data_IF_576683514003
#
_entry.id   IF_576683514003
#
_cell.length_a   1.000
_cell.length_b   1.000
_cell.length_c   1.000
_cell.angle_alpha   90.00
_cell.angle_beta   90.00
_cell.angle_gamma   90.00
#
_symmetry.space_group_name_H-M   'P 1'
#
loop_
_entity.id
_entity.type
_entity.pdbx_description
1 polymer ?
#
# COMPACT_ATOMS: atom_id res chain seq x y z
N UNK A 1 -42.58 35.45 -18.17
CA UNK A 1 -41.09 36.30 -18.14
C UNK A 1 -41.47 37.58 -16.69
N UNK A 2 -40.24 36.83 -16.23
CA UNK A 2 -38.80 36.85 -15.99
C UNK A 2 -38.25 36.55 -14.94
N UNK A 3 -37.33 35.55 -14.86
CA UNK A 3 -36.56 34.87 -13.55
C UNK A 3 -36.03 35.95 -12.74
N UNK A 4 -35.61 35.03 -11.60
CA UNK A 4 -35.01 35.22 -10.60
C UNK A 4 -35.37 34.52 -9.03
N UNK A 5 -34.17 33.39 -9.39
CA UNK A 5 -33.24 32.96 -8.86
C UNK A 5 -32.83 33.18 -7.51
N UNK A 6 -32.50 32.06 -6.69
CA UNK A 6 -32.50 32.03 -5.22
C UNK A 6 -30.98 32.49 -4.75
N UNK A 7 -30.61 33.54 -4.31
CA UNK A 7 -29.39 33.54 -3.40
C UNK A 7 -30.12 33.44 -1.53
N UNK A 8 -29.58 32.35 -1.18
CA UNK A 8 -29.34 31.77 -0.29
C UNK A 8 -28.11 32.28 0.53
N UNK A 9 -28.11 33.37 1.21
CA UNK A 9 -26.21 33.52 2.27
C UNK A 9 -26.08 32.52 3.07
N UNK A 10 -25.12 31.39 2.51
CA UNK A 10 -24.66 30.76 3.56
C UNK A 10 -23.46 31.43 4.71
N UNK A 11 -24.38 31.40 5.86
CA UNK A 11 -23.56 31.98 6.85
C UNK A 11 -22.92 31.37 7.34
N UNK A 12 -21.16 31.60 7.16
CA UNK A 12 -20.61 30.38 7.78
C UNK A 12 -20.41 30.56 9.50
N UNK A 13 -21.00 29.88 10.23
CA UNK A 13 -21.00 30.21 11.83
C UNK A 13 -19.65 28.94 12.34
N UNK A 14 -18.74 29.87 12.53
CA UNK A 14 -17.55 29.10 13.46
C UNK A 14 -18.05 29.26 14.38
N UNK A 15 -18.52 27.90 15.18
CA UNK A 15 -18.82 27.69 16.70
C UNK A 15 -17.17 27.33 16.93
N UNK A 16 -16.70 28.26 17.91
CA UNK A 16 -16.08 27.66 18.82
C UNK A 16 -16.72 26.93 19.90
N UNK A 17 -16.32 25.68 19.60
CA UNK A 17 -17.14 24.97 20.90
C UNK A 17 -15.57 24.52 21.94
N UNK A 18 -15.73 24.94 22.81
CA UNK A 18 -14.77 24.88 24.18
C UNK A 18 -14.90 23.55 24.55
N UNK A 19 -14.23 22.56 24.06
CA UNK A 19 -14.29 21.27 24.23
C UNK A 19 -13.54 20.82 25.60
N UNK A 20 -14.17 20.58 26.93
CA UNK A 20 -13.34 20.40 28.16
C UNK A 20 -12.40 19.66 28.14
N UNK A 21 -10.97 20.31 28.13
CA UNK A 21 -9.41 19.05 28.18
C UNK A 21 -9.37 18.62 29.24
N UNK A 22 -10.38 17.78 30.02
CA UNK A 22 -9.28 17.23 30.92
C UNK A 22 -8.33 16.32 30.87
N UNK A 23 -7.34 17.11 31.42
CA UNK A 23 -5.99 16.29 30.93
C UNK A 23 -5.94 14.94 31.62
N UNK A 24 -5.74 14.22 30.66
CA UNK A 24 -4.97 13.29 30.71
C UNK A 24 -3.82 13.33 31.12
N UNK A 25 -3.68 12.47 32.39
CA UNK A 25 -2.36 12.04 32.93
C UNK A 25 -1.12 11.23 31.81
N UNK A 26 -0.13 12.51 32.21
CA UNK A 26 1.47 12.54 31.78
C UNK A 26 1.80 10.96 32.52
N UNK A 27 1.99 9.61 32.02
CA UNK A 27 2.58 8.76 32.65
C UNK A 27 3.56 8.54 31.34
N UNK A 28 4.40 9.17 31.82
CA UNK A 28 5.83 8.97 31.19
C UNK A 28 6.33 7.82 31.58
N UNK A 29 6.33 6.85 31.37
CA UNK A 29 6.83 5.44 31.26
C UNK A 29 7.23 4.81 29.44
N UNK A 30 8.38 4.66 29.44
CA UNK A 30 9.11 4.46 27.85
C UNK A 30 8.32 2.95 27.47
N UNK A 31 7.08 2.85 27.09
CA UNK A 31 6.85 1.81 25.77
C UNK A 31 7.61 2.22 24.68
N UNK A 32 8.65 1.68 24.37
CA UNK A 32 9.65 2.28 23.14
C UNK A 32 8.56 1.57 22.21
N UNK A 33 7.30 1.83 21.38
CA UNK A 33 6.77 1.03 20.73
C UNK A 33 8.13 0.99 19.46
N UNK A 34 8.25 -0.49 19.48
CA UNK A 34 9.26 -1.06 18.64
C UNK A 34 8.81 -2.01 17.53
N UNK A 35 7.82 -2.38 17.37
CA UNK A 35 7.07 -3.19 17.14
C UNK A 35 5.44 -2.82 16.28
N UNK A 36 5.82 -2.41 14.44
CA UNK A 36 4.26 -2.51 14.49
C UNK A 36 3.33 -3.55 13.44
N UNK A 37 2.04 -3.76 13.77
CA UNK A 37 1.36 -5.10 12.75
C UNK A 37 0.88 -4.12 11.22
N UNK A 38 1.11 -4.33 10.50
CA UNK A 38 0.56 -3.60 9.22
C UNK A 38 -0.70 -4.97 8.50
N UNK A 39 -1.89 -4.21 7.98
CA UNK A 39 -2.70 -4.49 6.82
C UNK A 39 -3.52 -3.22 6.09
N UNK A 40 -2.64 -3.75 4.64
CA UNK A 40 -3.15 -2.15 3.96
C UNK A 40 -4.37 -2.83 3.13
N UNK A 41 -5.09 -1.72 3.14
CA UNK A 41 -6.71 -1.95 2.93
C UNK A 41 -6.94 -1.61 1.15
N UNK A 42 -5.83 -0.83 0.89
CA UNK A 42 -5.92 -0.98 -0.76
C UNK A 42 -6.06 -2.24 -1.61
N UNK A 43 -5.42 -3.19 -0.96
CA UNK A 43 -4.95 -4.67 -1.34
C UNK A 43 -6.31 -5.38 -1.49
N UNK A 44 -7.03 -5.33 -0.49
CA UNK A 44 -8.56 -5.88 0.49
C UNK A 44 -9.34 -6.08 -1.30
N UNK A 45 -9.06 -4.77 -1.58
CA UNK A 45 -10.25 -4.56 -3.06
C UNK A 45 -9.78 -5.55 -3.78
N UNK A 46 -8.49 -5.80 -4.67
CA UNK A 46 -7.97 -6.82 -5.15
C UNK A 46 -8.20 -8.36 -5.00
N UNK A 47 -8.86 -8.51 -3.51
CA UNK A 47 -8.95 -9.62 -2.65
C UNK A 47 -7.64 -9.96 -2.77
N UNK A 48 -6.24 -9.38 -1.50
CA UNK A 48 -5.01 -9.59 -1.86
C UNK A 48 -4.28 -9.67 -0.61
N UNK A 49 -4.37 -10.99 0.07
CA UNK A 49 -4.08 -10.90 1.51
C UNK A 49 -2.88 -10.79 2.02
N UNK A 50 -2.95 -9.62 2.54
CA UNK A 50 -1.84 -8.80 2.83
C UNK A 50 -1.32 -8.67 4.42
N UNK A 51 0.12 -8.67 4.61
CA UNK A 51 0.70 -8.51 6.23
C UNK A 51 1.66 -7.59 6.24
N UNK A 52 1.65 -6.96 7.21
CA UNK A 52 3.66 -6.07 7.29
C UNK A 52 3.29 -6.30 8.74
N UNK A 53 5.29 -6.23 8.81
CA UNK A 53 5.61 -5.79 9.92
C UNK A 53 6.90 -4.72 9.67
N UNK A 54 6.66 -3.57 11.02
CA UNK A 54 7.34 -2.39 10.90
C UNK A 54 8.21 -2.82 12.63
N UNK A 55 9.69 -2.33 12.23
CA UNK A 55 10.26 -2.68 13.35
C UNK A 55 11.24 -1.25 13.33
N UNK A 56 10.76 -0.21 14.39
CA UNK A 56 11.74 0.98 14.74
C UNK A 56 13.07 0.42 15.44
N UNK A 57 14.27 0.99 14.59
CA UNK A 57 15.76 0.17 15.20
C UNK A 57 16.14 1.36 15.65
N UNK A 58 16.67 3.14 14.74
CA UNK A 58 16.79 3.56 15.29
C UNK A 58 15.56 5.06 15.60
N UNK A 59 16.35 6.18 16.26
CA UNK A 59 15.43 7.57 16.23
C UNK A 59 14.77 8.03 15.15
N UNK A 60 15.43 7.44 14.43
CA UNK A 60 14.49 8.32 13.22
C UNK A 60 14.31 7.04 12.04
N UNK A 61 14.81 6.01 12.22
CA UNK A 61 14.91 4.58 11.39
C UNK A 61 13.68 3.39 11.52
N UNK A 62 13.32 3.02 10.69
CA UNK A 62 12.49 1.36 10.59
C UNK A 62 12.56 0.92 9.33
N UNK A 63 11.92 -0.28 9.76
CA UNK A 63 12.28 -1.41 8.68
C UNK A 63 11.20 -1.84 8.81
N UNK A 64 10.35 -1.41 7.41
CA UNK A 64 9.25 -2.03 7.15
C UNK A 64 9.18 -3.23 6.25
N UNK A 65 8.67 -4.57 6.08
CA UNK A 65 8.72 -5.43 5.50
C UNK A 65 7.19 -6.44 5.52
N UNK A 66 6.53 -5.87 3.94
CA UNK A 66 5.10 -6.84 3.67
C UNK A 66 5.14 -8.21 2.66
N UNK A 67 4.62 -8.92 2.94
CA UNK A 67 4.22 -9.89 1.93
C UNK A 67 2.74 -9.77 1.91
N UNK A 68 2.37 -10.05 0.52
CA UNK A 68 1.10 -9.79 0.11
C UNK A 68 1.02 -11.10 -1.07
N UNK A 69 -0.14 -11.77 -1.00
CA UNK A 69 -0.68 -13.22 -1.46
C UNK A 69 -2.01 -13.20 -2.07
N UNK A 70 -1.93 -13.43 -3.46
CA UNK A 70 -3.30 -13.78 -4.39
C UNK A 70 -3.12 -14.98 -5.01
N UNK A 71 -4.16 -16.10 -4.36
CA UNK A 71 -4.24 -17.59 -4.66
C UNK A 71 -5.31 -17.70 -6.07
N UNK A 72 -6.35 -16.54 -6.32
CA UNK A 72 -7.28 -16.74 -6.89
C UNK A 72 -7.26 -16.62 -8.11
N UNK A 73 -8.18 -17.41 -8.84
CA UNK A 73 -8.77 -17.50 -10.24
C UNK A 73 -10.19 -16.86 -9.92
N UNK A 74 -10.49 -15.77 -10.59
CA UNK A 74 -11.83 -15.57 -10.77
C UNK A 74 -12.54 -15.88 -11.95
N UNK A 75 -13.53 -15.78 -11.82
CA UNK A 75 -14.70 -16.02 -13.01
C UNK A 75 -14.27 -16.10 -14.57
N UNK A 76 -14.51 -16.99 -15.35
CA UNK A 76 -13.77 -17.30 -16.97
C UNK A 76 -12.18 -17.36 -16.60
N UNK A 77 -11.46 -17.85 -15.28
CA UNK A 77 -10.55 -18.16 -15.39
C UNK A 77 -9.43 -16.40 -15.35
N UNK A 78 -9.94 -15.66 -15.05
CA UNK A 78 -8.73 -14.44 -14.95
C UNK A 78 -8.16 -15.18 -13.62
N UNK A 79 -6.80 -14.61 -13.70
CA UNK A 79 -5.76 -14.81 -13.13
C UNK A 79 -4.65 -13.63 -12.54
N UNK A 80 -4.80 -13.15 -11.23
CA UNK A 80 -4.63 -12.22 -10.85
C UNK A 80 -3.30 -12.89 -9.28
N UNK A 81 -2.86 -14.17 -10.12
CA UNK A 81 -1.81 -14.62 -8.99
C UNK A 81 -0.28 -14.01 -8.88
N UNK A 82 -0.16 -14.05 -7.23
CA UNK A 82 0.81 -13.34 -7.15
C UNK A 82 1.46 -13.55 -5.85
N UNK A 83 2.68 -13.78 -5.40
CA UNK A 83 2.84 -13.71 -3.84
C UNK A 83 3.81 -12.07 -4.44
N UNK A 84 4.09 -11.35 -3.31
CA UNK A 84 4.74 -9.87 -3.19
C UNK A 84 5.55 -9.83 -1.93
N UNK A 85 6.78 -9.58 -2.29
CA UNK A 85 7.94 -9.54 -0.70
C UNK A 85 8.29 -8.11 -0.86
N UNK A 86 8.21 -6.79 -0.18
CA UNK A 86 8.53 -5.43 -0.20
C UNK A 86 9.16 -5.16 0.74
N UNK A 87 10.08 -5.64 1.18
CA UNK A 87 11.14 -4.83 2.41
C UNK A 87 11.25 -3.13 2.05
N UNK A 88 11.51 -2.38 3.16
CA UNK A 88 11.19 -0.80 2.94
C UNK A 88 12.34 0.02 3.55
N UNK A 89 13.49 0.23 3.52
CA UNK A 89 13.96 1.29 4.66
C UNK A 89 13.51 2.61 4.97
N UNK A 90 12.91 2.91 5.85
CA UNK A 90 11.99 4.51 6.57
C UNK A 90 12.70 5.60 6.91
N UNK A 91 13.21 6.87 6.85
CA UNK A 91 13.21 7.95 7.32
C UNK A 91 12.24 8.74 7.76
N UNK A 92 12.09 8.56 8.67
CA UNK A 92 11.29 9.57 9.52
C UNK A 92 11.38 10.77 10.04
N UNK A 93 10.89 11.74 9.45
CA UNK A 93 11.11 13.51 9.88
C UNK A 93 11.10 14.07 11.49
N UNK A 94 10.22 13.03 12.16
CA UNK A 94 9.94 13.08 13.96
C UNK A 94 10.57 12.07 14.24
N UNK A 95 10.27 10.75 14.65
CA UNK A 95 9.97 9.65 14.98
C UNK A 95 9.37 8.34 14.79
N UNK A 96 9.43 7.52 14.51
CA UNK A 96 8.72 6.51 13.99
C UNK A 96 7.20 6.15 14.38
N UNK A 97 6.66 6.08 13.54
CA UNK A 97 5.19 5.68 13.36
C UNK A 97 4.89 7.44 14.34
N UNK A 98 5.33 8.56 13.75
CA UNK A 98 4.55 9.93 13.79
C UNK A 98 4.85 10.63 12.62
N UNK A 99 3.82 10.85 11.88
CA UNK A 99 3.79 11.43 11.06
C UNK A 99 4.38 11.62 9.79
N UNK A 100 5.43 11.95 8.98
CA UNK A 100 5.96 11.88 7.81
C UNK A 100 7.20 11.19 8.15
N UNK A 101 7.34 10.35 6.61
CA UNK A 101 8.91 9.10 6.35
C UNK A 101 8.52 9.67 4.97
N UNK A 102 10.32 8.90 4.66
CA UNK A 102 10.15 8.94 3.19
C UNK A 102 10.71 7.17 3.31
N UNK A 103 10.80 6.53 2.39
CA UNK A 103 11.70 5.23 2.18
C UNK A 103 12.19 4.88 0.73
N UNK A 104 12.88 3.90 1.06
CA UNK A 104 13.43 3.45 -0.38
C UNK A 104 13.11 1.75 0.22
N UNK A 105 12.71 1.40 -1.17
CA UNK A 105 11.86 0.01 -1.19
C UNK A 105 12.84 -0.84 -2.25
N UNK A 106 12.93 -2.14 -2.06
CA UNK A 106 13.00 -3.09 -3.30
C UNK A 106 11.98 -3.85 -3.06
N UNK A 107 11.25 -4.43 -4.16
CA UNK A 107 9.99 -5.54 -4.08
C UNK A 107 10.78 -7.25 -5.51
N UNK A 108 10.28 -7.71 -4.59
CA UNK A 108 10.02 -9.19 -5.25
C UNK A 108 8.43 -9.79 -5.68
N UNK A 109 8.18 -10.28 -6.68
CA UNK A 109 6.83 -10.71 -6.94
C UNK A 109 6.98 -11.68 -7.95
N UNK A 110 6.35 -12.71 -7.31
CA UNK A 110 6.46 -14.11 -8.79
C UNK A 110 5.18 -13.86 -8.77
N UNK A 111 4.83 -14.10 -10.08
CA UNK A 111 3.08 -14.00 -10.65
C UNK A 111 2.62 -14.36 -11.92
N UNK A 112 1.40 -14.71 -11.90
CA UNK A 112 0.47 -15.40 -12.86
C UNK A 112 -0.64 -14.65 -13.10
N UNK A 113 -0.61 -13.57 -14.00
CA UNK A 113 -1.57 -12.80 -14.71
C UNK A 113 -2.29 -13.18 -15.86
N UNK A 114 -3.56 -13.16 -16.49
CA UNK A 114 -3.98 -13.07 -17.59
C UNK A 114 -5.42 -13.37 -17.60
N UNK A 115 -6.12 -13.18 -18.61
CA UNK A 115 -7.59 -12.89 -18.95
C UNK A 115 -8.01 -11.76 -18.06
N UNK A 116 -7.47 -10.57 -18.13
CA UNK A 116 -7.59 -9.17 -17.26
C UNK A 116 -8.09 -8.17 -18.42
N UNK A 117 -9.15 -7.34 -18.32
CA UNK A 117 -9.82 -6.61 -19.22
C UNK A 117 -8.77 -5.31 -19.67
N UNK A 118 -7.31 -5.61 -19.33
CA UNK A 118 -6.41 -4.09 -20.11
C UNK A 118 -5.08 -4.76 -21.02
N UNK A 119 -5.17 -4.11 -21.59
CA UNK A 119 -4.22 -4.33 -22.53
C UNK A 119 -4.10 -5.86 -23.38
N UNK A 120 -2.67 -6.60 -23.66
CA UNK A 120 -2.29 -7.78 -23.78
C UNK A 120 -2.96 -8.62 -22.88
N UNK A 121 -3.04 -8.25 -21.59
CA UNK A 121 -3.95 -9.48 -20.52
C UNK A 121 -4.86 -10.17 -20.84
N UNK A 122 -5.73 -9.73 -22.47
CA UNK A 122 -6.79 -10.26 -22.48
C UNK A 122 -6.81 -11.33 -23.80
N UNK A 123 -5.56 -11.55 -23.65
CA UNK A 123 -5.29 -12.35 -25.38
C UNK A 123 -4.29 -13.28 -25.02
N UNK A 124 -3.46 -12.63 -23.84
CA UNK A 124 -1.83 -13.70 -23.16
C UNK A 124 -1.81 -14.03 -21.50
N UNK A 125 -1.19 -15.32 -21.37
CA UNK A 125 -1.04 -15.21 -19.70
C UNK A 125 0.52 -14.95 -19.66
N UNK A 126 1.15 -13.91 -19.06
CA UNK A 126 2.39 -13.83 -18.50
C UNK A 126 2.50 -14.35 -16.76
N UNK A 127 3.60 -15.38 -16.84
CA UNK A 127 4.03 -15.77 -15.60
C UNK A 127 5.71 -15.77 -15.30
N UNK A 128 6.05 -15.25 -13.95
CA UNK A 128 7.48 -15.34 -14.05
C UNK A 128 7.65 -14.42 -12.90
N UNK A 129 8.47 -13.79 -13.02
CA UNK A 129 9.77 -12.90 -11.74
C UNK A 129 9.49 -11.75 -12.29
N UNK A 130 8.92 -10.53 -11.05
CA UNK A 130 9.46 -9.15 -11.06
C UNK A 130 10.38 -8.71 -10.09
N UNK A 131 11.23 -7.79 -10.05
CA UNK A 131 12.27 -7.31 -9.29
C UNK A 131 12.16 -5.72 -9.12
N UNK A 132 12.07 -4.97 -8.37
CA UNK A 132 12.37 -3.62 -8.56
C UNK A 132 12.47 -3.18 -7.35
N UNK A 133 12.68 -1.75 -7.16
CA UNK A 133 13.45 -0.54 -6.52
C UNK A 133 12.66 0.55 -6.94
N UNK A 134 12.44 1.54 -5.51
CA UNK A 134 11.70 2.42 -5.68
C UNK A 134 12.04 3.28 -4.27
N UNK A 135 11.35 4.69 -4.16
CA UNK A 135 10.99 5.11 -3.29
C UNK A 135 9.54 5.59 -2.89
N UNK A 136 9.22 5.93 -1.56
CA UNK A 136 7.98 6.36 -1.01
C UNK A 136 8.22 7.31 -0.48
N UNK A 137 7.02 7.54 0.29
CA UNK A 137 7.01 9.17 0.97
C UNK A 137 5.04 8.56 1.63
N UNK A 138 5.22 8.69 2.66
CA UNK A 138 3.68 8.37 3.30
C UNK A 138 3.92 9.40 4.71
N UNK A 139 2.51 9.08 5.23
CA UNK A 139 1.96 9.98 5.77
C UNK A 139 0.99 8.98 7.15
N UNK A 140 1.65 8.82 8.96
CA UNK A 140 1.27 8.43 9.39
C UNK A 140 0.24 9.04 10.53
N UNK A 141 -1.47 8.75 10.88
CA UNK A 141 -2.20 9.36 12.28
C UNK A 141 -2.30 8.11 13.05
N UNK A 142 -1.89 8.82 14.48
CA UNK A 142 -2.41 7.65 15.10
C UNK A 142 -3.97 8.14 15.69
N UNK A 143 -4.86 6.77 15.51
CA UNK A 143 -6.27 7.09 15.16
C UNK A 143 -6.83 6.40 17.10
N UNK A 144 -6.41 5.59 17.68
CA UNK A 144 -6.98 5.45 19.07
C UNK A 144 -5.67 4.61 19.22
N UNK A 145 -5.81 4.62 20.73
CA UNK A 145 -4.39 3.96 21.75
C UNK A 145 -4.57 2.59 21.08
N UNK A 146 -2.66 2.67 20.41
CA UNK A 146 -2.46 1.15 19.78
C UNK A 146 -2.41 1.10 18.51
N UNK A 147 -3.72 1.85 18.05
CA UNK A 147 -3.67 1.84 16.08
C UNK A 147 -3.66 3.34 15.56
N UNK A 148 -2.91 3.22 14.63
CA UNK A 148 -2.55 4.49 13.62
C UNK A 148 -2.72 4.06 12.16
N UNK A 149 -3.02 4.93 11.42
CA UNK A 149 -3.45 4.58 10.26
C UNK A 149 -2.19 5.40 9.22
N UNK A 150 -1.88 4.84 8.15
CA UNK A 150 -0.65 5.46 7.42
C UNK A 150 -1.74 5.05 5.78
N UNK A 151 -1.10 6.58 5.04
CA UNK A 151 -1.01 6.51 3.58
C UNK A 151 0.36 6.57 3.18
N UNK A 152 0.56 5.84 2.33
CA UNK A 152 1.90 5.63 1.64
C UNK A 152 1.73 5.58 0.14
N UNK A 153 2.41 5.97 -0.92
CA UNK A 153 2.34 6.36 -1.81
C UNK A 153 4.08 6.06 -2.53
N UNK A 154 4.53 5.22 -3.94
CA UNK A 154 5.50 5.01 -3.97
C UNK A 154 6.22 4.71 -5.82
N UNK A 155 7.11 5.63 -6.17
CA UNK A 155 7.20 5.26 -7.68
C UNK A 155 8.36 4.43 -7.66
N UNK A 156 9.05 3.97 -8.57
CA UNK A 156 10.06 3.03 -8.66
C UNK A 156 10.08 2.96 -10.06
N UNK A 157 11.04 1.71 -10.16
CA UNK A 157 11.05 0.48 -11.43
C UNK A 157 11.55 -0.75 -11.36
N UNK A 158 10.65 -1.40 -12.29
CA UNK A 158 10.38 -3.05 -12.03
C UNK A 158 11.00 -3.57 -13.49
N UNK A 159 11.80 -4.34 -13.14
CA UNK A 159 12.30 -5.53 -14.42
C UNK A 159 11.11 -6.70 -14.37
N UNK A 160 10.54 -7.07 -15.44
CA UNK A 160 9.77 -8.37 -15.74
C UNK A 160 10.40 -9.24 -16.38
N UNK A 161 10.61 -10.49 -15.78
CA UNK A 161 11.15 -11.77 -16.78
C UNK A 161 9.45 -12.78 -16.69
N UNK A 162 9.53 -13.28 -17.80
CA UNK A 162 8.33 -13.79 -18.17
C UNK A 162 8.36 -15.17 -19.03
N UNK A 163 7.57 -15.74 -18.87
CA UNK A 163 7.28 -16.50 -20.22
C UNK A 163 5.47 -16.53 -20.16
N UNK A 164 5.01 -16.55 -21.58
CA UNK A 164 4.51 -16.02 -22.57
C UNK A 164 3.69 -17.27 -22.99
N UNK A 165 2.41 -17.75 -22.90
CA UNK A 165 1.19 -18.29 -23.05
C UNK A 165 0.08 -17.66 -24.41
N UNK A 166 -0.22 -18.45 -24.89
CA UNK A 166 -1.39 -18.51 -25.93
C UNK A 166 -2.76 -18.29 -25.84
N UNK A 167 -2.93 -19.14 -24.80
CA UNK A 167 -4.42 -19.48 -24.21
C UNK A 167 -4.76 -19.24 -22.27
N UNK A 168 -5.49 -18.42 -22.26
CA UNK A 168 -5.86 -18.01 -20.77
C UNK A 168 -5.88 -19.66 -20.30
N UNK A 169 -6.37 -20.30 -20.24
CA UNK A 169 -6.51 -21.61 -19.47
C UNK A 169 -5.66 -22.83 -19.93
N UNK A 170 -5.13 -22.93 -21.08
CA UNK A 170 -4.25 -24.20 -21.33
C UNK A 170 -3.58 -23.74 -22.64
N UNK A 171 -2.68 -22.69 -22.72
CA UNK A 171 -1.87 -22.03 -23.61
C UNK A 171 -0.57 -22.97 -23.47
N UNK A 172 0.37 -23.46 -24.77
CA UNK A 172 1.28 -23.49 -24.90
C UNK A 172 2.09 -22.45 -24.84
N UNK A 173 3.68 -22.84 -24.38
CA UNK A 173 4.28 -21.40 -23.71
C UNK A 173 4.80 -20.94 -25.37
N UNK A 174 4.87 -19.52 -25.19
CA UNK A 174 4.92 -18.94 -26.84
C UNK A 174 6.60 -18.41 -26.66
N UNK A 175 7.20 -18.33 -25.34
CA UNK A 175 8.30 -18.19 -25.46
C UNK A 175 8.58 -17.16 -24.16
N UNK A 176 10.04 -16.76 -24.13
CA UNK A 176 10.48 -15.98 -22.76
C UNK A 176 10.45 -14.23 -23.41
N UNK A 177 10.26 -13.65 -22.57
CA UNK A 177 10.34 -12.08 -22.78
C UNK A 177 10.34 -11.23 -21.65
N UNK A 178 10.82 -9.97 -21.79
CA UNK A 178 11.22 -9.36 -20.47
C UNK A 178 10.56 -7.79 -20.73
N UNK A 179 10.35 -7.36 -19.75
CA UNK A 179 9.76 -6.02 -20.09
C UNK A 179 10.05 -4.87 -18.83
N UNK A 180 10.72 -3.91 -18.84
CA UNK A 180 11.44 -2.82 -18.30
C UNK A 180 9.90 -1.73 -17.69
N UNK A 181 9.51 -1.49 -16.33
CA UNK A 181 8.65 -0.40 -15.91
C UNK A 181 9.26 0.49 -15.09
N UNK A 182 8.51 1.70 -15.35
CA UNK A 182 8.79 2.71 -14.53
C UNK A 182 7.49 3.31 -13.94
N UNK A 183 7.12 3.57 -13.05
CA UNK A 183 5.53 4.03 -12.10
C UNK A 183 5.47 3.94 -11.11
N UNK A 184 4.37 3.56 -10.72
CA UNK A 184 4.00 3.60 -9.31
C UNK A 184 4.03 2.32 -8.88
N UNK A 185 4.84 1.97 -7.84
CA UNK A 185 5.22 0.92 -7.24
C UNK A 185 5.21 0.39 -5.42
N UNK A 186 4.51 1.37 -4.96
CA UNK A 186 3.90 1.26 -3.96
C UNK A 186 2.43 2.46 -3.89
N UNK A 187 1.09 1.53 -3.29
CA UNK A 187 0.36 2.48 -2.82
C UNK A 187 -0.08 1.74 -1.47
N UNK A 188 -1.20 2.55 -0.50
CA UNK A 188 -1.04 1.99 0.71
C UNK A 188 -2.02 2.73 1.23
N UNK A 189 -3.46 1.98 2.27
CA UNK A 189 -4.04 2.86 3.13
C UNK A 189 -3.99 1.48 4.15
N UNK A 190 -2.98 2.25 5.06
CA UNK A 190 -2.56 0.55 6.17
C UNK A 190 -3.12 0.86 7.44
N UNK A 191 -4.26 0.22 7.98
CA UNK A 191 -4.52 0.32 9.69
C UNK A 191 -3.18 -0.62 10.08
N UNK A 192 -2.43 0.00 10.69
CA UNK A 192 -0.90 -0.38 11.87
C UNK A 192 -1.68 -0.81 13.50
N UNK A 193 -1.33 -1.72 13.52
CA UNK A 193 -1.06 -1.79 15.09
C UNK A 193 0.49 -2.18 15.86
N UNK A 194 -0.06 -0.99 16.69
CA UNK A 194 1.31 -0.36 17.53
C UNK A 194 1.45 -2.06 19.30
N UNK A 195 3.03 -2.36 19.28
CA UNK A 195 2.77 -3.53 20.35
C UNK A 195 3.92 -2.88 21.61
N UNK A 196 3.17 -2.73 22.26
CA UNK A 196 4.00 -2.11 22.89
C UNK A 196 4.58 -3.19 23.72
#
# INVERSE_FOLDING_TARGET
MTKKIIFFTLIISVNFLQGNSQAMSDKTEWSQDILGLKSNLVYDITTTLNIGIEYRFLDYLSFDFSINYNPWTFSKNKKLKHILFQPELRYWINKPYNKHFVGGHILYSHYNVGNLPFGSLNNYRYQGDGYGLGISYGYQWPLFPGWNLEATIGVGYIYFDYARYDCETCGQELGNGHKNYFGPTKIGLSLIYILK
#
